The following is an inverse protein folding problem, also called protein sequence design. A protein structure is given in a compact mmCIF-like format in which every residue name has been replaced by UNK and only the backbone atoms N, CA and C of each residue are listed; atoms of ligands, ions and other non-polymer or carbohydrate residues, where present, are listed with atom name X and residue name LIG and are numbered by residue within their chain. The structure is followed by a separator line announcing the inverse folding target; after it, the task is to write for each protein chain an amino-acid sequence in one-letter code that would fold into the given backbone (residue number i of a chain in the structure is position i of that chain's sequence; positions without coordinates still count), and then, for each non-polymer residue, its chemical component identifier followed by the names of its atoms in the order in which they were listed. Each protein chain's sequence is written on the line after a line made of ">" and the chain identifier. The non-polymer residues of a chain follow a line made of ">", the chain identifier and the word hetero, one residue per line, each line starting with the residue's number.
data_IF_001983758193
#
_entry.id   IF_001983758193
#
_cell.length_a   1.000
_cell.length_b   1.000
_cell.length_c   1.000
_cell.angle_alpha   90.00
_cell.angle_beta   90.00
_cell.angle_gamma   90.00
#
_symmetry.space_group_name_H-M   'P 1'
#
loop_
_entity.id
_entity.type
_entity.pdbx_description
1 polymer ?
#
# COMPACT_ATOMS: atom_id res chain seq x y z
N UNK A 1 42.20 28.79 52.87
CA UNK A 1 41.85 29.65 53.42
C UNK A 1 39.81 30.39 52.95
N UNK A 2 39.56 30.75 54.49
CA UNK A 2 38.05 31.46 54.32
C UNK A 2 36.86 30.07 53.52
N UNK A 3 36.04 29.58 54.71
CA UNK A 3 35.13 29.96 55.02
C UNK A 3 33.69 31.00 54.31
N UNK A 4 32.69 30.45 54.31
CA UNK A 4 31.83 30.76 55.21
C UNK A 4 30.15 30.22 55.11
N UNK A 5 29.41 29.68 55.88
CA UNK A 5 27.98 29.65 56.33
C UNK A 5 27.17 30.60 56.25
N UNK A 6 25.92 30.37 55.95
CA UNK A 6 24.80 30.73 56.38
C UNK A 6 23.68 29.91 56.48
N UNK A 7 23.03 29.42 57.73
CA UNK A 7 21.98 29.12 57.84
C UNK A 7 20.90 30.32 58.26
N UNK A 8 19.24 29.75 58.53
CA UNK A 8 18.40 30.32 59.08
C UNK A 8 17.12 30.93 57.98
N UNK A 9 16.09 30.65 58.27
CA UNK A 9 15.32 29.66 58.96
C UNK A 9 13.77 29.21 58.76
N UNK A 10 12.72 27.96 59.15
CA UNK A 10 11.81 28.14 58.83
C UNK A 10 10.92 28.97 59.46
N UNK A 11 9.21 29.06 59.41
CA UNK A 11 8.08 29.70 59.61
C UNK A 11 6.92 28.98 59.58
N UNK A 12 6.62 28.17 60.38
CA UNK A 12 5.27 27.83 60.47
C UNK A 12 3.89 28.35 60.57
N UNK A 13 2.86 27.91 59.83
CA UNK A 13 1.52 28.49 59.91
C UNK A 13 0.33 27.43 59.46
N UNK A 14 -0.02 27.03 60.59
CA UNK A 14 -1.47 26.91 61.07
C UNK A 14 -2.37 26.43 59.66
N UNK A 15 -2.59 25.21 60.21
CA UNK A 15 -4.03 24.82 59.10
C UNK A 15 -5.27 25.55 60.21
N UNK A 16 -6.79 25.90 59.33
CA UNK A 16 -7.70 26.03 60.40
C UNK A 16 -8.52 25.39 60.03
N UNK A 17 -9.69 24.63 60.17
CA UNK A 17 -11.24 23.89 59.71
C UNK A 17 -12.06 25.12 60.25
N UNK A 18 -13.09 24.81 59.57
CA UNK A 18 -14.49 25.62 60.03
C UNK A 18 -15.37 24.58 59.79
N UNK A 19 -16.20 24.52 60.55
CA UNK A 19 -17.59 23.29 61.18
C UNK A 19 -18.25 23.62 60.55
N UNK A 20 -19.38 23.11 60.20
CA UNK A 20 -20.76 23.24 59.48
C UNK A 20 -21.76 23.33 60.49
N UNK A 21 -22.91 23.93 59.33
CA UNK A 21 -24.70 24.31 60.13
C UNK A 21 -25.73 25.21 60.55
N UNK A 22 -26.96 25.51 60.69
CA UNK A 22 -28.00 24.92 60.37
C UNK A 22 -28.60 25.25 58.72
N UNK A 23 -29.98 24.45 58.55
CA UNK A 23 -30.86 24.63 57.25
C UNK A 23 -32.16 25.23 57.95
N UNK A 24 -32.50 25.81 56.53
CA UNK A 24 -34.21 25.54 56.17
C UNK A 24 -34.60 27.07 56.48
N UNK A 25 -34.95 27.77 55.54
CA UNK A 25 -36.47 28.11 55.46
C UNK A 25 -37.10 27.83 54.24
N UNK A 26 -38.15 27.26 53.53
CA UNK A 26 -38.79 26.62 52.60
C UNK A 26 -39.58 28.03 52.33
N UNK A 27 -39.34 28.42 50.62
CA UNK A 27 -40.82 29.66 50.12
C UNK A 27 -41.22 28.96 49.09
N UNK A 28 -42.58 29.31 48.72
CA UNK A 28 -43.41 28.38 48.09
C UNK A 28 -42.91 28.32 46.35
N UNK A 29 -43.42 27.89 46.04
CA UNK A 29 -43.35 27.76 43.79
C UNK A 29 -44.35 28.60 43.82
N UNK A 30 -44.52 29.88 42.74
CA UNK A 30 -45.63 30.17 41.66
C UNK A 30 -45.10 29.98 40.94
N UNK A 31 -46.15 28.90 40.26
CA UNK A 31 -45.97 28.23 39.26
C UNK A 31 -46.23 29.17 38.09
N UNK A 32 -45.38 29.44 36.92
CA UNK A 32 -45.30 30.11 35.74
C UNK A 32 -45.42 29.04 34.53
N UNK A 33 -46.89 28.92 34.28
CA UNK A 33 -46.32 27.90 33.07
C UNK A 33 -46.39 28.31 31.71
N UNK A 34 -45.00 28.26 31.42
CA UNK A 34 -44.37 29.01 29.58
C UNK A 34 -44.93 27.05 29.16
N UNK A 35 -45.56 27.32 27.78
CA UNK A 35 -45.63 25.86 27.02
C UNK A 35 -44.02 25.93 26.54
N UNK A 36 -43.52 24.78 26.64
CA UNK A 36 -42.37 23.98 25.88
C UNK A 36 -43.43 23.86 24.88
N UNK A 37 -42.58 24.19 23.67
CA UNK A 37 -42.77 23.85 22.17
C UNK A 37 -42.00 22.33 22.38
N UNK A 38 -42.24 21.42 21.31
CA UNK A 38 -42.03 20.22 21.70
C UNK A 38 -40.60 20.50 20.78
N UNK A 39 -39.75 19.76 21.32
CA UNK A 39 -38.27 19.83 20.20
C UNK A 39 -38.78 18.37 19.80
N UNK A 40 -38.67 18.49 18.53
CA UNK A 40 -38.25 16.89 17.42
C UNK A 40 -36.96 16.12 17.95
N UNK A 41 -37.11 14.95 18.27
CA UNK A 41 -36.28 13.86 18.88
C UNK A 41 -35.38 13.70 17.58
N UNK A 42 -34.48 14.80 17.68
CA UNK A 42 -33.38 14.25 16.38
C UNK A 42 -32.65 12.54 17.14
N UNK A 43 -33.36 12.17 15.75
CA UNK A 43 -32.94 10.68 15.41
C UNK A 43 -31.71 10.66 15.47
N UNK A 44 -30.61 9.74 16.55
CA UNK A 44 -29.19 9.96 16.50
C UNK A 44 -28.41 9.66 14.93
N UNK A 45 -27.88 10.49 14.45
CA UNK A 45 -26.86 9.88 13.83
C UNK A 45 -26.01 9.29 13.56
N UNK A 46 -26.26 8.04 13.11
CA UNK A 46 -25.48 6.60 12.94
C UNK A 46 -24.08 7.73 12.65
N UNK A 47 -23.25 6.96 13.60
CA UNK A 47 -21.81 7.19 14.21
C UNK A 47 -21.33 6.79 12.47
N UNK A 48 -21.37 7.49 11.57
CA UNK A 48 -20.54 7.43 10.28
C UNK A 48 -18.98 6.85 10.86
N UNK A 49 -18.50 5.84 10.77
CA UNK A 49 -17.02 5.21 10.62
C UNK A 49 -16.56 5.82 9.75
N UNK A 50 -15.44 6.39 10.29
CA UNK A 50 -14.12 7.15 9.36
C UNK A 50 -14.13 6.12 7.84
N UNK A 51 -14.11 6.92 7.01
CA UNK A 51 -13.91 5.55 5.78
C UNK A 51 -12.37 5.74 5.32
N UNK A 52 -11.88 4.47 4.85
CA UNK A 52 -10.28 4.16 5.05
C UNK A 52 -9.87 4.03 3.46
N UNK A 53 -10.59 3.36 2.63
CA UNK A 53 -10.33 2.95 1.01
C UNK A 53 -11.64 3.64 0.30
N UNK A 54 -10.83 3.85 -0.79
CA UNK A 54 -11.54 5.20 -1.56
C UNK A 54 -11.17 4.45 -2.97
N UNK A 55 -12.22 4.10 -3.98
CA UNK A 55 -12.55 3.97 -4.87
C UNK A 55 -12.05 4.49 -6.23
N UNK A 56 -11.35 4.14 -7.52
CA UNK A 56 -10.65 4.65 -8.41
C UNK A 56 -11.37 4.30 -9.68
N UNK A 57 -11.88 4.03 -10.93
CA UNK A 57 -11.78 3.75 -12.24
C UNK A 57 -12.90 4.20 -12.77
N UNK A 58 -13.23 3.44 -14.26
CA UNK A 58 -14.27 3.74 -14.74
C UNK A 58 -14.83 5.01 -14.89
N UNK A 59 -14.61 5.75 -15.40
CA UNK A 59 -15.08 7.84 -14.75
C UNK A 59 -14.95 7.99 -13.94
N UNK A 60 -15.00 7.00 -12.58
CA UNK A 60 -15.66 7.88 -11.00
C UNK A 60 -13.90 7.89 -10.17
N UNK A 61 -14.61 8.68 -9.03
CA UNK A 61 -13.74 8.24 -8.11
C UNK A 61 -14.05 8.71 -6.68
N UNK A 62 -13.78 8.07 -5.60
CA UNK A 62 -14.14 8.52 -3.87
C UNK A 62 -13.40 9.55 -3.77
N UNK A 63 -12.39 9.67 -4.42
CA UNK A 63 -11.40 11.26 -3.78
C UNK A 63 -10.95 11.81 -5.02
N UNK A 64 -10.48 12.58 -4.96
CA UNK A 64 -9.90 13.70 -5.65
C UNK A 64 -8.41 14.69 -5.61
N UNK A 65 -7.99 15.16 -6.20
CA UNK A 65 -6.37 15.89 -6.11
C UNK A 65 -6.38 16.57 -4.94
N UNK A 66 -7.01 17.09 -4.50
CA UNK A 66 -6.91 17.78 -2.91
C UNK A 66 -6.60 17.30 -2.08
N UNK A 67 -7.33 15.90 -2.24
CA UNK A 67 -6.85 14.73 -1.22
C UNK A 67 -5.39 14.48 -0.93
N UNK A 68 -4.39 15.18 -0.92
CA UNK A 68 -2.94 14.36 -1.24
C UNK A 68 -2.61 13.96 0.35
N UNK A 69 -3.10 15.09 0.76
CA UNK A 69 -2.47 13.92 2.46
C UNK A 69 -3.77 12.49 3.05
N UNK A 70 -4.48 12.47 2.74
CA UNK A 70 -5.31 11.66 2.60
C UNK A 70 -5.33 10.50 2.20
N UNK A 71 -4.48 10.74 0.56
CA UNK A 71 -4.53 9.79 -0.30
C UNK A 71 -3.24 9.57 -1.10
N UNK A 72 -2.62 10.32 -0.94
CA UNK A 72 -1.12 10.37 -1.13
C UNK A 72 -0.72 11.03 -2.58
N UNK A 73 0.23 11.51 -2.66
CA UNK A 73 0.19 11.94 -4.12
C UNK A 73 -0.46 11.24 -5.43
N UNK A 74 0.20 9.75 -5.20
CA UNK A 74 -0.18 8.93 -6.50
C UNK A 74 -1.54 8.57 -6.37
N UNK A 75 -2.36 8.09 -4.94
CA UNK A 75 -3.88 8.05 -4.73
C UNK A 75 -4.89 9.27 -5.46
N UNK A 76 -4.58 10.05 -5.14
CA UNK A 76 -5.36 11.86 -5.53
C UNK A 76 -4.78 12.07 -6.25
N UNK A 77 -4.09 11.44 -7.22
CA UNK A 77 -3.76 11.96 -8.90
C UNK A 77 -4.39 10.80 -9.62
N UNK A 78 -4.39 9.95 -9.35
CA UNK A 78 -4.97 8.36 -10.08
C UNK A 78 -6.62 8.29 -9.52
N UNK A 79 -6.99 9.52 -8.84
CA UNK A 79 -8.73 9.34 -8.45
C UNK A 79 -8.99 11.00 -9.64
N UNK A 80 -8.02 11.71 -9.41
CA UNK A 80 -8.36 12.71 -10.67
C UNK A 80 -8.28 12.16 -11.71
N UNK A 81 -7.63 11.61 -12.37
CA UNK A 81 -7.38 11.26 -13.62
C UNK A 81 -8.29 10.27 -14.18
N UNK A 82 -8.99 9.82 -13.24
CA UNK A 82 -10.62 8.81 -13.94
C UNK A 82 -11.54 10.04 -13.99
N UNK A 83 -11.60 10.97 -12.78
CA UNK A 83 -12.62 12.14 -12.84
C UNK A 83 -12.56 12.77 -14.13
N UNK A 84 -11.22 13.37 -14.78
CA UNK A 84 -11.44 13.85 -15.91
C UNK A 84 -11.34 13.02 -17.17
N UNK A 85 -12.00 11.71 -17.05
CA UNK A 85 -11.69 10.87 -17.88
C UNK A 85 -11.04 10.34 -18.62
N UNK A 86 -9.68 10.47 -17.83
CA UNK A 86 -7.96 9.20 -18.26
C UNK A 86 -8.33 7.99 -17.79
N UNK A 87 -8.46 6.74 -19.11
CA UNK A 87 -8.31 5.69 -18.72
C UNK A 87 -7.44 5.07 -17.80
N UNK A 88 -7.60 4.70 -16.38
CA UNK A 88 -7.34 4.87 -15.08
C UNK A 88 -7.79 2.90 -15.27
N UNK A 89 -6.53 2.05 -15.35
CA UNK A 89 -7.10 0.85 -14.59
C UNK A 89 -7.65 0.87 -13.08
N UNK A 90 -9.01 0.09 -13.31
CA UNK A 90 -9.21 0.58 -12.11
C UNK A 90 -8.83 -0.30 -10.82
N UNK A 91 -9.41 0.51 -9.65
CA UNK A 91 -8.87 0.29 -8.31
C UNK A 91 -8.99 0.68 -7.05
N UNK A 92 -8.60 0.82 -6.21
CA UNK A 92 -8.70 1.75 -4.43
C UNK A 92 -7.43 2.51 -3.96
N UNK A 93 -7.36 3.07 -3.22
CA UNK A 93 -6.29 4.01 -2.17
C UNK A 93 -6.96 3.27 -1.21
N UNK A 94 -5.94 2.78 -0.04
CA UNK A 94 -6.40 2.75 1.48
C UNK A 94 -5.44 3.66 2.12
N UNK A 95 -5.94 5.10 2.58
CA UNK A 95 -5.54 6.07 3.05
C UNK A 95 -4.68 5.93 4.32
N UNK A 96 -3.94 7.09 4.20
CA UNK A 96 -2.35 7.21 5.52
C UNK A 96 -2.71 7.19 6.73
N UNK A 97 -4.06 7.41 7.20
CA UNK A 97 -4.91 7.20 8.45
C UNK A 97 -4.45 5.69 8.90
N UNK A 98 -4.62 4.67 8.06
CA UNK A 98 -4.66 3.45 7.92
C UNK A 98 -3.16 3.15 8.78
N UNK A 99 -2.71 3.79 7.82
CA UNK A 99 -0.52 4.00 7.90
C UNK A 99 -0.57 3.80 9.65
N UNK A 100 -0.98 5.56 10.07
CA UNK A 100 -0.87 5.89 11.31
C UNK A 100 -1.36 4.71 12.36
N UNK A 101 -2.20 4.42 11.83
CA UNK A 101 -3.18 3.59 13.01
C UNK A 101 -2.46 2.06 13.47
N UNK A 102 -1.73 1.81 11.93
CA UNK A 102 -0.88 0.68 12.11
C UNK A 102 -0.21 0.85 12.70
N UNK A 103 0.97 1.41 13.27
CA UNK A 103 1.94 2.04 13.38
C UNK A 103 1.77 1.83 15.82
N UNK A 104 0.27 2.65 15.49
CA UNK A 104 -0.55 3.27 16.82
C UNK A 104 -0.72 2.19 17.49
N UNK A 105 -1.22 0.59 16.67
CA UNK A 105 -1.72 -0.27 17.15
C UNK A 105 -0.97 -1.90 16.72
N UNK A 106 0.24 -1.42 16.94
CA UNK A 106 1.02 -2.56 17.15
C UNK A 106 0.65 -3.71 15.90
N UNK A 107 0.71 -2.75 14.53
CA UNK A 107 1.04 -3.63 13.32
C UNK A 107 -0.33 -4.53 13.19
N UNK A 108 -1.70 -3.55 13.42
CA UNK A 108 -2.61 -4.37 13.24
C UNK A 108 -3.64 -3.45 12.49
N UNK A 109 -4.72 -3.73 11.98
CA UNK A 109 -5.90 -2.97 10.83
C UNK A 109 -7.04 -2.36 11.95
N UNK A 110 -7.97 -1.44 11.48
CA UNK A 110 -9.22 -0.96 11.78
C UNK A 110 -10.00 -2.37 11.41
N UNK A 111 -10.75 -2.81 12.50
CA UNK A 111 -11.87 -3.41 12.30
C UNK A 111 -12.67 -3.69 10.97
N UNK A 112 -13.06 -2.30 10.70
CA UNK A 112 -13.54 -1.96 9.41
C UNK A 112 -13.07 -2.23 8.19
N UNK A 113 -11.96 -1.96 8.18
CA UNK A 113 -10.83 -2.21 7.00
C UNK A 113 -10.84 -3.13 5.61
N UNK A 114 -10.85 -4.65 6.48
CA UNK A 114 -11.28 -5.96 5.85
C UNK A 114 -12.50 -5.59 5.14
N UNK A 115 -13.76 -5.14 5.31
CA UNK A 115 -14.97 -5.46 4.48
C UNK A 115 -14.97 -3.98 4.09
N UNK A 116 -14.35 -3.09 4.24
CA UNK A 116 -14.06 -1.63 3.23
C UNK A 116 -13.31 -2.48 2.08
N UNK A 117 -12.14 -2.88 2.12
CA UNK A 117 -11.64 -3.49 0.84
C UNK A 117 -11.61 -4.72 0.29
N UNK A 118 -12.62 -5.03 0.98
CA UNK A 118 -13.51 -6.36 0.23
C UNK A 118 -14.43 -5.62 -0.84
N UNK A 119 -15.46 -4.52 -0.19
CA UNK A 119 -16.38 -3.88 -1.11
C UNK A 119 -15.68 -3.10 -2.03
N UNK A 120 -14.53 -2.29 -2.19
CA UNK A 120 -13.69 -2.12 -3.25
C UNK A 120 -13.09 -2.83 -3.89
N UNK A 121 -12.72 -4.00 -3.96
CA UNK A 121 -12.36 -5.16 -4.59
C UNK A 121 -13.60 -5.21 -5.36
N UNK A 122 -14.68 -5.51 -5.15
CA UNK A 122 -15.91 -5.86 -5.81
C UNK A 122 -16.71 -4.73 -6.96
N UNK A 123 -15.99 -3.67 -6.78
CA UNK A 123 -16.51 -2.46 -6.98
C UNK A 123 -15.34 -2.87 -8.51
N UNK A 124 -13.84 -2.83 -7.94
CA UNK A 124 -13.09 -3.14 -9.14
C UNK A 124 -13.41 -3.94 -9.83
N UNK A 125 -13.79 -5.05 -9.66
CA UNK A 125 -14.36 -6.37 -10.35
C UNK A 125 -14.93 -6.15 -11.66
N UNK A 126 -16.24 -5.34 -10.72
CA UNK A 126 -17.39 -4.88 -11.24
C UNK A 126 -16.86 -4.24 -12.97
N UNK A 127 -16.02 -3.25 -12.76
CA UNK A 127 -15.56 -2.21 -13.63
C UNK A 127 -14.34 -3.04 -14.67
N UNK A 128 -13.62 -3.79 -14.46
CA UNK A 128 -12.70 -4.87 -14.93
C UNK A 128 -13.32 -6.14 -15.25
N UNK A 129 -14.74 -6.29 -15.22
CA UNK A 129 -15.15 -7.43 -15.97
C UNK A 129 -14.59 -8.92 -15.82
N UNK A 130 -13.77 -9.03 -14.27
CA UNK A 130 -13.04 -9.96 -14.31
C UNK A 130 -12.89 -9.89 -12.50
N UNK A 131 -12.78 -11.19 -12.23
CA UNK A 131 -12.87 -11.76 -10.58
C UNK A 131 -11.64 -11.70 -9.70
N UNK A 132 -10.90 -11.35 -8.56
CA UNK A 132 -10.06 -11.44 -7.89
C UNK A 132 -9.69 -12.59 -7.47
N UNK A 133 -8.51 -13.66 -8.03
CA UNK A 133 -9.01 -15.12 -7.11
C UNK A 133 -9.85 -15.98 -8.35
N UNK A 134 -10.16 -15.57 -9.27
CA UNK A 134 -11.18 -16.32 -9.98
C UNK A 134 -10.41 -17.71 -10.90
N UNK A 135 -10.21 -18.61 -10.99
CA UNK A 135 -9.84 -19.67 -11.61
C UNK A 135 -9.86 -19.67 -13.09
N UNK A 136 -11.45 -19.13 -13.43
CA UNK A 136 -11.77 -19.30 -15.23
C UNK A 136 -11.45 -17.36 -15.43
N UNK A 137 -11.70 -16.77 -14.65
CA UNK A 137 -11.51 -15.34 -15.37
C UNK A 137 -10.78 -14.16 -13.87
N UNK A 138 -9.46 -14.72 -13.69
CA UNK A 138 -8.52 -14.09 -13.06
C UNK A 138 -8.52 -12.79 -13.03
N UNK A 139 -8.39 -11.94 -12.22
CA UNK A 139 -7.76 -9.95 -11.65
C UNK A 139 -6.65 -10.26 -11.61
N UNK A 140 -5.54 -10.03 -11.91
CA UNK A 140 -4.02 -9.46 -11.12
C UNK A 140 -4.24 -7.83 -10.99
N UNK A 141 -3.44 -7.41 -9.68
CA UNK A 141 -3.78 -6.35 -8.93
C UNK A 141 -2.24 -6.34 -8.91
N UNK A 142 -1.94 -4.66 -8.85
CA UNK A 142 -0.03 -4.30 -8.16
C UNK A 142 -1.08 -3.60 -6.77
N UNK A 143 -0.41 -3.91 -5.55
CA UNK A 143 -0.28 -3.32 -4.45
C UNK A 143 1.06 -2.13 -4.70
N UNK A 144 0.88 -1.24 -4.65
CA UNK A 144 1.67 0.23 -4.95
C UNK A 144 1.62 1.62 -3.29
N UNK A 145 2.79 1.81 -3.05
CA UNK A 145 3.07 2.75 -1.68
C UNK A 145 2.98 4.31 -2.70
N UNK A 146 2.15 4.74 -1.87
CA UNK A 146 1.61 6.72 -2.07
C UNK A 146 1.63 7.13 -1.02
N UNK A 147 3.11 7.94 -0.83
CA UNK A 147 2.94 9.39 0.31
C UNK A 147 2.54 10.44 0.13
N UNK A 148 2.51 11.46 1.03
CA UNK A 148 2.01 12.41 0.45
C UNK A 148 3.11 13.54 -0.34
N UNK A 149 4.58 13.33 -0.08
CA UNK A 149 5.70 13.89 -1.05
C UNK A 149 6.20 13.10 -1.63
N UNK A 150 6.43 12.87 -3.10
CA UNK A 150 7.74 12.19 -3.42
C UNK A 150 8.64 11.39 -2.94
N UNK A 151 8.61 10.21 -2.79
CA UNK A 151 9.70 9.09 -2.56
C UNK A 151 10.70 8.50 -3.62
N UNK A 152 10.96 8.72 -4.37
CA UNK A 152 10.87 7.77 -5.82
C UNK A 152 12.23 6.52 -5.10
N UNK A 153 11.81 4.92 -5.44
CA UNK A 153 12.78 4.35 -4.85
C UNK A 153 12.64 3.78 -4.02
N UNK A 154 11.89 4.72 -3.02
CA UNK A 154 12.25 4.34 -1.01
C UNK A 154 11.42 3.64 -0.87
N UNK A 155 9.64 3.41 -1.13
CA UNK A 155 8.61 2.31 -0.61
C UNK A 155 8.62 1.56 -1.94
N UNK A 156 7.83 0.30 -1.37
CA UNK A 156 7.75 -0.89 -1.82
C UNK A 156 6.59 -1.13 -3.08
N UNK A 157 7.00 -1.66 -3.93
CA UNK A 157 5.77 -1.97 -4.74
C UNK A 157 5.51 -3.56 -4.91
N UNK A 158 4.35 -3.96 -5.23
CA UNK A 158 4.45 -5.28 -5.43
C UNK A 158 3.43 -5.62 -6.63
N UNK A 159 3.81 -6.43 -8.00
CA UNK A 159 2.71 -6.85 -9.16
C UNK A 159 2.72 -7.85 -9.16
N UNK A 160 1.68 -8.01 -9.90
CA UNK A 160 1.11 -9.77 -10.26
C UNK A 160 0.63 -10.13 -9.30
N UNK A 161 0.00 -9.22 -8.13
CA UNK A 161 -0.79 -10.26 -7.08
C UNK A 161 -2.23 -10.77 -7.40
N UNK A 162 -2.33 -11.87 -6.93
CA UNK A 162 -3.69 -12.96 -7.53
C UNK A 162 -2.83 -13.80 -8.62
N UNK A 163 -1.37 -14.15 -8.84
CA UNK A 163 -1.30 -15.46 -9.22
C UNK A 163 -0.69 -16.29 -8.52
N UNK A 164 -1.61 -17.56 -8.26
CA UNK A 164 -1.33 -19.05 -8.09
C UNK A 164 -1.74 -20.06 -8.44
N UNK A 165 -1.30 -21.44 -8.19
CA UNK A 165 -1.93 -22.52 -8.67
C UNK A 165 -3.19 -22.85 -9.10
N UNK A 166 -3.93 -21.87 -8.33
CA UNK A 166 -5.67 -21.58 -8.51
C UNK A 166 -6.20 -20.80 -9.83
N UNK A 167 -4.87 -19.74 -10.32
CA UNK A 167 -5.38 -18.55 -11.13
C UNK A 167 -4.53 -18.94 -12.60
N UNK A 168 -3.51 -19.27 -12.54
CA UNK A 168 -2.40 -19.47 -13.50
C UNK A 168 -3.35 -20.52 -14.74
N UNK A 169 -4.16 -21.13 -15.02
CA UNK A 169 -4.76 -21.97 -15.80
C UNK A 169 -6.04 -20.81 -16.64
N UNK A 170 -6.45 -20.40 -15.93
CA UNK A 170 -7.35 -18.80 -16.23
C UNK A 170 -6.83 -17.97 -16.53
N UNK A 171 -5.60 -17.57 -16.18
CA UNK A 171 -4.68 -16.43 -16.86
C UNK A 171 -4.25 -17.21 -18.01
N UNK A 172 -3.91 -18.43 -18.16
CA UNK A 172 -3.77 -18.26 -19.33
C UNK A 172 -4.43 -18.65 -20.19
N UNK A 173 -5.89 -19.25 -20.50
CA UNK A 173 -6.77 -19.41 -20.73
C UNK A 173 -7.67 -17.71 -21.73
N UNK A 174 -7.61 -16.60 -20.54
CA UNK A 174 -7.88 -15.37 -21.32
C UNK A 174 -6.65 -15.06 -21.65
N UNK A 175 -5.29 -14.93 -22.11
CA UNK A 175 -4.07 -14.45 -22.66
C UNK A 175 -3.59 -15.22 -23.91
N UNK A 176 -4.42 -16.41 -23.78
CA UNK A 176 -3.63 -17.25 -24.94
C UNK A 176 -1.99 -17.11 -24.92
N UNK A 177 -1.26 -17.23 -23.61
CA UNK A 177 0.40 -16.92 -23.77
C UNK A 177 1.00 -17.98 -22.57
N UNK A 178 0.68 -18.79 -22.50
CA UNK A 178 1.33 -19.34 -21.16
C UNK A 178 2.44 -19.10 -20.40
N UNK A 179 3.71 -18.94 -21.69
CA UNK A 179 4.98 -18.22 -21.74
C UNK A 179 5.20 -16.83 -20.65
N UNK A 180 3.90 -15.83 -21.13
CA UNK A 180 3.64 -14.43 -20.20
C UNK A 180 2.94 -14.90 -19.02
N UNK A 181 2.39 -15.70 -18.83
CA UNK A 181 1.73 -16.22 -16.88
C UNK A 181 3.20 -16.60 -16.05
N UNK A 182 3.93 -17.44 -16.83
CA UNK A 182 4.66 -17.96 -16.03
C UNK A 182 5.94 -16.85 -15.73
N UNK A 183 6.21 -16.35 -16.80
CA UNK A 183 7.43 -14.64 -16.93
C UNK A 183 6.81 -14.14 -15.84
N UNK A 184 5.71 -13.69 -15.78
CA UNK A 184 4.72 -12.63 -14.55
C UNK A 184 4.72 -13.10 -13.10
N UNK A 185 4.82 -14.97 -13.09
CA UNK A 185 4.59 -15.48 -12.05
C UNK A 185 6.22 -15.44 -11.43
N UNK A 186 6.73 -15.70 -12.26
CA UNK A 186 8.48 -16.02 -11.48
C UNK A 186 8.86 -14.62 -10.88
N UNK A 187 8.52 -13.36 -11.80
CA UNK A 187 8.46 -11.94 -11.34
C UNK A 187 7.43 -11.59 -10.11
N UNK A 188 6.36 -12.18 -9.95
CA UNK A 188 5.30 -12.18 -8.63
C UNK A 188 6.59 -12.98 -7.51
N UNK A 189 6.87 -14.11 -7.91
CA UNK A 189 7.83 -14.47 -6.57
C UNK A 189 9.17 -14.13 -5.89
N UNK A 190 9.29 -13.34 -6.93
CA UNK A 190 11.01 -12.93 -6.95
C UNK A 190 10.85 -11.35 -5.88
N UNK A 191 9.95 -10.37 -6.29
CA UNK A 191 9.37 -9.43 -6.16
C UNK A 191 8.73 -9.54 -4.73
N UNK A 192 7.88 -10.70 -4.18
CA UNK A 192 7.03 -10.91 -3.40
C UNK A 192 7.98 -11.28 -2.23
N UNK A 193 8.47 -12.20 -2.73
CA UNK A 193 9.10 -12.75 -1.66
C UNK A 193 10.78 -11.79 -0.71
N UNK A 194 11.25 -10.51 -1.72
CA UNK A 194 12.15 -9.54 -1.50
C UNK A 194 11.20 -8.70 -0.45
N UNK A 195 10.25 -8.05 -1.23
CA UNK A 195 9.67 -6.66 -0.43
C UNK A 195 8.69 -7.66 1.04
N UNK A 196 8.05 -8.72 0.58
CA UNK A 196 6.88 -8.97 1.85
C UNK A 196 7.24 -10.07 2.77
N UNK A 197 8.11 -10.78 1.83
CA UNK A 197 8.63 -12.29 3.23
C UNK A 197 9.63 -11.60 3.53
N UNK A 198 11.21 -10.93 2.91
CA UNK A 198 12.08 -10.39 3.66
C UNK A 198 12.30 -9.52 4.45
N UNK A 199 12.12 -8.06 3.69
CA UNK A 199 12.26 -6.57 4.12
C UNK A 199 11.09 -6.42 5.43
N UNK A 200 9.88 -6.91 4.81
CA UNK A 200 8.71 -6.03 5.54
C UNK A 200 8.58 -7.59 6.79
N UNK A 201 9.03 -8.01 6.47
CA UNK A 201 9.33 -9.27 7.72
C UNK A 201 10.87 -9.00 9.06
N UNK A 202 11.30 -7.69 8.24
CA UNK A 202 12.52 -7.02 9.28
C UNK A 202 13.35 -8.20 9.19
N UNK A 203 13.83 -9.07 8.12
CA UNK A 203 14.95 -10.05 7.83
C UNK A 203 15.88 -8.93 7.39
N UNK A 204 16.93 -9.17 7.81
CA UNK A 204 18.30 -8.60 7.80
C UNK A 204 18.86 -9.67 7.01
N UNK A 205 19.26 -9.88 5.52
CA UNK A 205 20.03 -11.29 5.49
C UNK A 205 21.62 -9.96 5.51
N UNK A 206 22.67 -11.15 5.22
CA UNK A 206 24.18 -10.58 5.46
C UNK A 206 24.33 -10.14 3.76
N UNK A 207 25.34 -9.21 3.95
CA UNK A 207 25.76 -8.85 2.69
C UNK A 207 25.31 -9.49 1.13
N UNK A 208 24.85 -9.47 -0.34
CA UNK A 208 24.20 -9.93 -0.70
C UNK A 208 24.26 -11.28 -0.95
N UNK A 209 23.06 -11.33 0.13
CA UNK A 209 22.77 -12.85 0.71
C UNK A 209 21.32 -12.51 0.53
N UNK A 210 20.45 -11.35 0.33
CA UNK A 210 19.16 -11.32 0.33
C UNK A 210 18.29 -12.02 -0.64
N UNK A 211 16.95 -12.27 -0.59
CA UNK A 211 16.26 -13.72 -0.93
C UNK A 211 16.58 -13.65 -2.89
N UNK A 212 16.03 -11.75 -3.30
CA UNK A 212 16.20 -11.16 -4.53
C UNK A 212 17.38 -11.53 -5.14
N UNK A 213 18.49 -11.63 -4.70
CA UNK A 213 19.60 -11.88 -4.98
C UNK A 213 20.49 -12.78 -5.66
N UNK A 214 19.66 -14.00 -4.38
CA UNK A 214 19.94 -15.47 -4.40
C UNK A 214 18.82 -16.07 -5.73
N UNK A 215 17.45 -15.36 -5.73
CA UNK A 215 16.80 -15.82 -7.00
C UNK A 215 17.53 -15.51 -8.47
N UNK A 216 17.56 -13.90 -8.52
CA UNK A 216 18.40 -13.48 -9.86
C UNK A 216 19.86 -14.42 -10.18
N UNK A 217 20.19 -15.02 -9.61
CA UNK A 217 21.51 -15.79 -9.26
C UNK A 217 20.59 -16.69 -10.22
N UNK A 218 19.74 -17.70 -9.75
CA UNK A 218 19.42 -18.77 -10.51
C UNK A 218 18.66 -18.77 -11.47
N UNK A 219 18.02 -17.33 -11.94
CA UNK A 219 18.18 -16.58 -13.27
C UNK A 219 18.87 -17.21 -14.19
N UNK A 220 20.14 -16.48 -13.34
CA UNK A 220 21.33 -15.79 -14.40
C UNK A 220 22.22 -17.29 -14.67
N UNK A 221 21.92 -18.12 -13.87
CA UNK A 221 22.76 -19.75 -14.12
C UNK A 221 22.17 -20.21 -14.94
N UNK A 222 20.55 -20.32 -15.12
CA UNK A 222 19.79 -20.98 -16.28
C UNK A 222 20.15 -20.36 -17.50
N UNK A 223 19.99 -18.83 -17.44
CA UNK A 223 20.74 -18.38 -18.90
C UNK A 223 21.76 -18.59 -19.44
N UNK A 224 22.83 -18.43 -18.79
CA UNK A 224 24.31 -18.96 -19.02
C UNK A 224 24.52 -20.24 -19.48
N UNK A 225 23.65 -21.58 -18.44
CA UNK A 225 23.63 -22.97 -19.00
C UNK A 225 22.99 -23.23 -20.33
N UNK A 226 21.82 -22.60 -20.25
CA UNK A 226 21.38 -22.34 -22.01
C UNK A 226 21.72 -21.52 -23.17
N UNK A 227 22.32 -20.38 -23.09
CA UNK A 227 23.02 -19.73 -23.80
C UNK A 227 21.91 -18.95 -24.70
N UNK A 228 20.87 -18.09 -23.41
CA UNK A 228 19.69 -17.31 -23.43
C UNK A 228 20.28 -15.92 -23.08
N UNK A 229 20.00 -14.85 -24.44
CA UNK A 229 20.86 -13.84 -24.37
C UNK A 229 19.79 -12.91 -23.73
N UNK A 230 18.55 -13.24 -23.86
CA UNK A 230 17.70 -12.17 -22.95
C UNK A 230 16.90 -12.93 -21.80
N UNK A 231 16.05 -12.39 -20.77
CA UNK A 231 15.09 -13.55 -20.28
C UNK A 231 13.82 -13.54 -21.24
N UNK A 232 13.72 -12.63 -22.11
CA UNK A 232 12.12 -13.38 -23.59
C UNK A 232 12.41 -14.53 -24.15
N UNK A 233 14.04 -14.70 -24.26
CA UNK A 233 14.53 -16.50 -24.95
C UNK A 233 13.72 -17.45 -24.07
N UNK A 234 13.97 -17.46 -22.58
CA UNK A 234 13.41 -18.53 -21.92
C UNK A 234 12.29 -19.19 -22.19
N UNK A 235 12.03 -20.58 -22.90
CA UNK A 235 10.63 -21.13 -22.81
C UNK A 235 9.82 -21.19 -21.98
N UNK A 236 8.63 -21.26 -22.10
CA UNK A 236 7.34 -21.55 -21.20
C UNK A 236 7.93 -22.97 -20.32
N UNK A 237 8.10 -23.58 -20.72
CA UNK A 237 8.51 -25.20 -19.69
C UNK A 237 9.55 -24.68 -18.56
N UNK A 238 10.84 -24.08 -18.89
CA UNK A 238 11.75 -23.53 -18.50
C UNK A 238 11.37 -21.97 -17.32
N UNK A 239 10.38 -21.70 -17.89
CA UNK A 239 9.81 -20.43 -17.09
C UNK A 239 8.82 -21.29 -15.65
N UNK A 240 8.24 -22.37 -16.16
CA UNK A 240 7.60 -23.26 -14.93
C UNK A 240 8.54 -24.17 -14.44
N UNK A 241 9.26 -24.32 -14.57
CA UNK A 241 10.48 -24.85 -13.63
C UNK A 241 11.51 -23.85 -12.82
N UNK A 242 11.24 -22.81 -13.26
CA UNK A 242 12.12 -21.96 -12.65
C UNK A 242 11.23 -21.13 -11.04
N UNK A 243 9.83 -21.16 -11.86
CA UNK A 243 8.93 -20.91 -10.51
C UNK A 243 9.01 -21.88 -9.81
N UNK A 244 9.28 -23.21 -9.90
CA UNK A 244 9.38 -24.32 -8.73
C UNK A 244 11.10 -24.14 -7.91
N UNK A 245 11.28 -23.70 -8.69
CA UNK A 245 13.40 -23.69 -7.80
C UNK A 245 13.40 -22.16 -7.65
N UNK A 246 12.40 -21.19 -7.57
CA UNK A 246 12.47 -20.33 -6.83
C UNK A 246 11.90 -20.62 -5.51
N UNK A 247 10.28 -21.08 -6.05
CA UNK A 247 9.53 -21.21 -4.59
C UNK A 247 10.37 -22.34 -3.33
N UNK A 248 11.02 -23.52 -3.88
CA UNK A 248 12.36 -23.55 -3.36
C UNK A 248 13.50 -23.00 -2.62
N UNK A 249 13.67 -22.26 -3.19
CA UNK A 249 14.79 -21.70 -2.81
C UNK A 249 14.19 -20.13 -1.63
N UNK A 250 12.79 -20.25 -1.79
CA UNK A 250 12.11 -19.04 -0.65
C UNK A 250 12.02 -19.68 0.17
N UNK A 251 11.22 -21.07 0.43
CA UNK A 251 11.33 -21.77 1.36
C UNK A 251 12.30 -22.27 2.30
N UNK A 252 13.58 -22.85 1.64
CA UNK A 252 14.95 -22.59 2.22
C UNK A 252 15.38 -21.62 2.69
N UNK A 253 15.56 -20.45 2.19
CA UNK A 253 15.79 -19.24 2.99
C UNK A 253 15.25 -18.52 3.87
N UNK A 254 14.14 -18.65 3.43
CA UNK A 254 12.86 -17.57 4.49
C UNK A 254 11.96 -18.49 5.22
N UNK A 255 12.32 -20.18 5.30
CA UNK A 255 11.62 -21.02 6.09
C UNK A 255 10.34 -21.40 5.89
N UNK A 256 9.37 -20.57 4.96
CA UNK A 256 8.30 -20.98 4.62
C UNK A 256 7.96 -20.61 3.47
N UNK A 257 6.86 -21.33 3.04
CA UNK A 257 6.23 -21.39 1.43
C UNK A 257 5.81 -20.32 1.10
N UNK A 258 6.02 -20.11 0.03
CA UNK A 258 5.58 -18.73 -1.27
C UNK A 258 3.76 -18.93 -0.93
N UNK A 259 3.07 -17.94 -0.82
CA UNK A 259 1.49 -17.58 -0.60
C UNK A 259 1.44 -17.81 -1.44
N UNK A 260 0.08 -18.94 -1.77
CA UNK A 260 -0.29 -19.45 -2.75
C UNK A 260 -1.73 -18.96 -3.13
N UNK A 261 -2.25 -18.55 -2.05
CA UNK A 261 -3.42 -17.80 -1.84
C UNK A 261 -3.84 -16.18 -2.59
N UNK A 262 -4.50 -16.22 -3.12
CA UNK A 262 -4.01 -14.47 -4.01
C UNK A 262 -4.92 -13.54 -2.71
N UNK A 263 -5.84 -13.83 -1.87
CA UNK A 263 -5.84 -12.91 -0.75
C UNK A 263 -5.09 -12.62 0.46
N UNK A 264 -3.94 -14.02 0.54
CA UNK A 264 -2.37 -13.52 1.58
C UNK A 264 -2.09 -12.89 0.93
N UNK A 265 -1.39 -12.88 -0.14
CA UNK A 265 -0.82 -12.37 -1.05
C UNK A 265 -0.90 -10.65 -1.22
N UNK A 266 -2.71 -10.17 -1.41
CA UNK A 266 -3.35 -8.54 -0.81
C UNK A 266 -2.72 -8.35 0.33
N UNK A 267 -3.11 -9.02 1.19
CA UNK A 267 -3.46 -8.73 2.68
C UNK A 267 -1.61 -8.56 3.12
N UNK A 268 -0.65 -9.53 2.71
CA UNK A 268 0.92 -9.43 2.47
C UNK A 268 1.53 -8.20 2.03
N UNK A 269 0.77 -7.97 0.78
CA UNK A 269 1.60 -6.62 0.07
C UNK A 269 1.29 -5.26 0.69
N UNK A 270 -0.22 -5.01 1.31
CA UNK A 270 -1.04 -4.17 2.01
C UNK A 270 0.11 -3.58 3.25
N UNK A 271 0.54 -5.21 3.67
CA UNK A 271 1.31 -4.80 4.80
C UNK A 271 2.72 -4.28 4.71
N UNK A 272 3.09 -4.83 3.75
CA UNK A 272 4.13 -4.50 3.47
C UNK A 272 4.63 -2.66 2.63
N UNK A 273 3.80 -2.31 2.16
CA UNK A 273 3.37 -1.30 1.74
C UNK A 273 3.68 -0.41 3.42
N UNK A 274 2.56 -0.72 4.33
CA UNK A 274 2.71 -0.02 5.36
C UNK A 274 4.00 -0.15 6.52
N UNK A 275 4.76 -1.46 6.38
CA UNK A 275 5.74 -1.33 6.66
C UNK A 275 6.79 -1.10 6.31
N UNK A 276 7.48 -0.25 5.00
CA UNK A 276 8.14 0.16 4.13
C UNK A 276 8.49 1.50 4.73
N UNK A 277 7.46 2.41 5.16
CA UNK A 277 7.16 3.43 5.73
C UNK A 277 8.20 3.55 7.02
N UNK A 278 8.32 2.86 7.77
CA UNK A 278 9.71 2.47 9.17
C UNK A 278 10.59 1.88 8.40
N UNK A 279 10.68 1.45 7.11
CA UNK A 279 12.15 1.03 6.58
C UNK A 279 12.93 1.63 6.79
N UNK A 280 14.20 1.51 6.87
CA UNK A 280 15.92 2.07 7.36
C UNK A 280 15.76 3.33 5.86
N UNK A 281 16.01 2.97 5.04
CA UNK A 281 15.90 3.73 3.48
C UNK A 281 14.94 4.52 3.66
N UNK A 282 13.75 4.48 3.57
CA UNK A 282 12.61 5.67 3.85
C UNK A 282 12.92 6.52 5.28
N UNK A 283 13.33 5.81 6.17
CA UNK A 283 13.43 6.76 7.38
C UNK A 283 14.67 7.62 7.38
N UNK A 284 15.97 7.58 6.41
CA UNK A 284 16.83 8.24 6.12
C UNK A 284 16.66 9.06 4.85
N UNK A 285 15.60 8.43 3.98
CA UNK A 285 15.28 10.14 3.48
C UNK A 285 14.50 10.82 3.83
N UNK A 286 13.68 10.15 4.40
CA UNK A 286 12.91 11.30 5.13
C UNK A 286 13.57 12.75 6.25
N UNK A 287 14.59 11.83 7.04
CA UNK A 287 15.63 13.15 7.53
C UNK A 287 16.10 13.79 6.47
N UNK A 288 16.68 13.47 5.58
CA UNK A 288 17.46 14.55 4.53
C UNK A 288 16.32 15.10 3.82
N UNK A 289 15.54 14.25 3.79
CA UNK A 289 14.28 15.88 2.70
C UNK A 289 13.07 16.60 3.79
N UNK A 290 13.25 16.29 5.15
CA UNK A 290 12.51 16.82 6.10
C UNK A 290 10.80 16.89 5.81
N UNK A 291 10.85 15.29 5.50
CA UNK A 291 9.55 14.86 5.46
C UNK A 291 8.98 14.11 6.70
N UNK A 292 7.63 14.60 7.73
CA UNK A 292 7.21 14.40 8.83
C UNK A 292 7.06 12.64 9.32
N UNK A 293 7.49 12.53 9.89
CA UNK A 293 7.15 10.63 10.20
C UNK A 293 5.81 10.14 10.55
N UNK A 294 4.97 11.25 10.81
CA UNK A 294 3.59 11.10 11.34
C UNK A 294 3.08 11.43 9.68
N UNK A 295 3.23 11.58 8.65
CA UNK A 295 2.40 11.63 7.50
C UNK A 295 1.91 10.07 7.00
N UNK A 296 2.51 9.01 7.22
CA UNK A 296 2.41 7.63 6.52
C UNK A 296 2.60 7.89 5.15
N UNK A 297 2.19 6.41 4.69
CA UNK A 297 1.67 6.40 3.52
C UNK A 297 1.10 5.47 3.24
N UNK A 298 0.17 6.22 1.70
CA UNK A 298 -0.96 5.10 1.30
C UNK A 298 -1.00 4.03 0.56
N UNK A 299 -1.60 3.15 0.23
CA UNK A 299 -1.70 2.11 -0.26
C UNK A 299 -2.65 1.94 -1.27
N UNK A 300 -1.88 2.20 -3.06
CA UNK A 300 -2.47 1.74 -4.01
C UNK A 300 -2.92 0.85 -4.42
N UNK A 301 -4.01 -0.19 -4.28
CA UNK A 301 -4.34 -1.26 -5.20
C UNK A 301 -4.93 -0.69 -6.25
N UNK A 302 -4.36 -1.36 -7.26
CA UNK A 302 -4.43 -0.96 -8.78
C UNK A 302 -4.78 -2.08 -10.17
N UNK A 303 -5.78 -2.74 -10.80
CA UNK A 303 -5.87 -3.94 -11.39
C UNK A 303 -4.35 -3.53 -12.67
N UNK A 304 -3.87 -5.26 -12.56
CA UNK A 304 -2.76 -4.76 -13.63
C UNK A 304 -3.25 -4.72 -15.15
N UNK A 305 -2.10 -4.05 -15.52
CA UNK A 305 -2.60 -4.09 -17.41
C UNK A 305 -0.82 -4.55 -18.01
N UNK A 306 -0.89 -4.92 -19.26
CA UNK A 306 0.51 -6.10 -19.37
C UNK A 306 1.11 -5.23 -20.40
N UNK A 307 2.06 -4.67 -20.39
CA UNK A 307 2.86 -4.53 -21.37
C UNK A 307 3.52 -5.22 -22.25
N UNK A 308 3.64 -6.38 -21.77
CA UNK A 308 4.49 -7.58 -21.80
C UNK A 308 3.76 -9.10 -22.55
N UNK A 309 2.28 -9.05 -23.40
CA UNK A 309 1.01 -9.80 -23.99
C UNK A 309 1.95 -10.26 -25.32
N UNK A 310 3.30 -9.76 -25.54
CA UNK A 310 3.98 -9.75 -27.12
C UNK A 310 3.63 -8.43 -27.75
N UNK A 311 3.88 -8.49 -29.35
CA UNK A 311 4.35 -7.39 -30.14
C UNK A 311 3.60 -6.35 -30.00
N UNK A 312 2.33 -6.30 -30.19
CA UNK A 312 1.09 -5.04 -29.70
C UNK A 312 1.27 -4.89 -28.27
N UNK A 313 2.09 -5.21 -27.26
CA UNK A 313 1.92 -4.33 -26.26
C UNK A 313 3.21 -3.60 -25.61
N UNK A 314 3.01 -2.73 -24.71
CA UNK A 314 3.85 -1.81 -24.56
C UNK A 314 4.17 -1.48 -23.19
N UNK A 315 5.14 -0.67 -22.61
CA UNK A 315 4.94 0.09 -21.69
C UNK A 315 6.37 0.76 -21.62
N UNK A 316 6.39 2.37 -21.41
CA UNK A 316 6.59 3.68 -21.36
C UNK A 316 6.57 4.82 -20.25
N UNK A 317 7.42 6.00 -19.96
CA UNK A 317 7.47 6.89 -19.04
C UNK A 317 7.42 7.70 -20.10
N UNK A 318 6.76 9.11 -20.28
CA UNK A 318 6.89 9.94 -20.74
C UNK A 318 6.77 11.66 -20.29
N UNK A 319 7.06 12.85 -20.53
CA UNK A 319 6.84 14.13 -19.97
C UNK A 319 6.46 14.96 -21.06
N UNK A 320 5.65 15.72 -20.55
CA UNK A 320 4.52 16.81 -21.94
C UNK A 320 5.83 17.79 -22.06
N UNK A 321 6.93 17.97 -21.75
CA UNK A 321 7.94 18.79 -21.45
C UNK A 321 9.15 18.27 -21.42
N UNK A 322 10.89 18.52 -22.24
CA UNK A 322 11.85 18.39 -22.06
C UNK A 322 11.82 18.43 -20.86
N UNK A 323 12.64 17.24 -19.60
CA UNK A 323 12.44 18.07 -18.50
C UNK A 323 13.96 18.45 -18.26
N UNK A 324 15.19 18.22 -19.13
CA UNK A 324 16.38 18.77 -18.80
C UNK A 324 16.54 20.35 -19.54
N UNK A 325 16.11 20.58 -20.50
CA UNK A 325 16.14 22.08 -21.23
C UNK A 325 14.74 22.38 -21.20
N UNK A 326 13.38 21.97 -20.75
CA UNK A 326 12.23 22.56 -21.19
C UNK A 326 11.78 22.89 -21.75
N UNK A 327 12.07 22.84 -23.26
CA UNK A 327 11.68 22.32 -24.43
C UNK A 327 10.40 22.18 -24.32
N UNK A 328 9.20 22.88 -25.28
CA UNK A 328 8.12 22.03 -25.37
C UNK A 328 7.83 21.04 -26.29
N UNK A 329 8.62 20.04 -26.09
CA UNK A 329 8.63 18.95 -26.53
C UNK A 329 8.24 17.48 -26.03
N UNK A 330 7.24 16.67 -26.50
CA UNK A 330 7.08 15.39 -25.71
C UNK A 330 8.69 14.76 -25.92
N UNK A 331 8.79 13.91 -24.24
CA UNK A 331 9.91 13.60 -24.33
C UNK A 331 9.82 12.39 -23.28
N UNK A 332 10.08 11.21 -23.92
CA UNK A 332 9.73 9.84 -23.25
C UNK A 332 10.29 8.72 -23.90
N UNK A 333 10.38 7.48 -23.11
CA UNK A 333 10.89 6.34 -23.51
C UNK A 333 10.10 5.21 -23.78
N UNK A 334 9.94 3.88 -24.29
CA UNK A 334 9.29 3.26 -24.32
C UNK A 334 9.67 1.45 -24.75
N UNK A 335 9.17 0.66 -24.66
CA UNK A 335 9.68 -0.46 -24.21
C UNK A 335 8.54 -1.76 -24.71
N UNK A 336 8.96 -2.34 -26.38
CA UNK A 336 7.64 -3.26 -26.63
C UNK A 336 7.87 -4.76 -25.82
N UNK A 337 6.59 -5.31 -25.37
CA UNK A 337 6.87 -6.59 -24.73
C UNK A 337 7.53 -6.85 -23.11
N UNK A 338 7.19 -5.50 -22.54
CA UNK A 338 8.17 -5.19 -21.53
C UNK A 338 6.74 -5.00 -20.42
N UNK A 339 7.77 -4.81 -19.04
CA UNK A 339 6.62 -4.41 -18.00
C UNK A 339 7.58 -3.14 -17.49
N UNK A 340 6.84 -2.81 -16.67
CA UNK A 340 7.61 -1.17 -16.70
C UNK A 340 8.59 -1.13 -15.70
N UNK A 341 8.78 -2.65 -14.58
CA UNK A 341 10.12 -2.52 -13.78
C UNK A 341 11.54 -2.69 -15.18
N UNK A 342 11.07 -3.18 -16.43
CA UNK A 342 12.15 -3.06 -17.39
C UNK A 342 12.82 -1.56 -18.30
N UNK A 343 11.59 -1.04 -17.57
CA UNK A 343 11.90 0.56 -18.48
C UNK A 343 12.74 1.23 -17.27
N UNK A 344 12.85 0.82 -16.00
CA UNK A 344 13.60 1.70 -14.66
C UNK A 344 14.78 0.67 -14.45
N UNK A 345 15.33 -0.73 -15.41
CA UNK A 345 16.07 -1.62 -15.25
C UNK A 345 17.87 -1.06 -15.87
#
# INVERSE_FOLDING_TARGET
>A
MKKSKKTIQKKQTTKKAVKSKPAKKVLAKKIVTTKVKKQKTLVPKKVVGKKHVYFFGGGKADGQATMKNLLGGKGANLAEMSLIGISVPAGFTISTDVCTYYYQNKRTYPASLKQEVASAMQKTEKVMGSVFGSPENPLLISVRSGARSSMPGMMETVLNVGLSSATIAGMIAKTGNPRFVYDAYRRLIMMYSDVVMEKAAGVEPAEGMGIRVQLDRILHQLKKAKNYATDADIPEDELKQLCEQFKQKVREVLGRDFPDDPYEQLWGGIGAVFSSWNGKRAISYRRIEGIPDEWGTAVNVQTMVFGNMGESSATGVAFSRNPATGENKFYGEWLVNAQGEDVVA
#
